data_IF_163550657478
#
_entry.id   IF_163550657478
#
_cell.length_a   1.000
_cell.length_b   1.000
_cell.length_c   1.000
_cell.angle_alpha   90.00
_cell.angle_beta   90.00
_cell.angle_gamma   90.00
#
_symmetry.space_group_name_H-M   'P 1'
#
loop_
_entity.id
_entity.type
_entity.pdbx_description
1 polymer ?
#
# COMPACT_ATOMS: atom_id res chain seq x y z
N UNK A 1 -3.20 -3.21 11.42
CA UNK A 1 -4.08 -3.45 10.78
C UNK A 1 -5.29 -4.04 11.41
N UNK A 2 -6.61 -3.46 12.19
CA UNK A 2 -7.38 -3.72 12.19
C UNK A 2 -9.01 -3.97 11.45
N UNK A 3 -8.84 -3.13 10.45
CA UNK A 3 -9.80 -3.08 9.29
C UNK A 3 -9.33 -4.10 8.20
N UNK A 4 -8.61 -4.61 8.01
CA UNK A 4 -8.09 -5.87 7.47
C UNK A 4 -8.39 -6.82 7.45
N UNK A 5 -8.55 -6.86 8.91
CA UNK A 5 -9.05 -8.44 9.86
C UNK A 5 -11.06 -8.29 10.11
N UNK A 6 -11.03 -7.21 9.30
CA UNK A 6 -12.75 -7.35 9.37
C UNK A 6 -12.67 -8.76 8.48
N UNK A 7 -14.34 -9.55 8.99
CA UNK A 7 -14.59 -10.26 7.99
C UNK A 7 -15.33 -10.04 6.76
N UNK A 8 -15.81 -8.55 6.40
CA UNK A 8 -16.32 -8.57 5.17
C UNK A 8 -14.99 -7.95 4.27
N UNK A 9 -13.82 -8.17 4.50
CA UNK A 9 -12.52 -7.41 3.96
C UNK A 9 -12.03 -8.69 3.91
N UNK A 10 -12.30 -10.03 4.14
CA UNK A 10 -11.61 -11.37 3.96
C UNK A 10 -10.79 -11.71 3.04
N UNK A 11 -11.75 -11.45 1.94
CA UNK A 11 -11.74 -11.83 1.06
C UNK A 11 -11.32 -11.00 -0.52
N UNK A 12 -11.14 -9.62 -0.07
CA UNK A 12 -10.97 -8.82 -0.88
C UNK A 12 -9.28 -8.81 -1.27
N UNK A 13 -8.86 -8.16 -2.57
CA UNK A 13 -7.98 -7.47 -3.14
C UNK A 13 -7.10 -6.68 -2.29
N UNK A 14 -6.08 -6.34 -1.69
CA UNK A 14 -5.42 -5.09 -1.32
C UNK A 14 -4.13 -3.97 -2.17
N UNK A 15 -4.70 -3.25 -3.25
CA UNK A 15 -4.06 -1.82 -3.40
C UNK A 15 -3.36 -1.01 -2.30
N UNK A 16 -2.22 -1.03 -2.34
CA UNK A 16 -1.50 0.27 -1.49
C UNK A 16 -1.07 1.11 -2.40
N UNK A 17 -1.31 2.55 -2.79
CA UNK A 17 -0.95 3.55 -3.02
C UNK A 17 0.00 4.38 -2.12
N UNK A 18 1.09 4.02 -2.84
CA UNK A 18 2.80 4.93 -2.21
C UNK A 18 2.68 6.08 -2.30
N UNK A 19 1.95 6.92 -2.26
CA UNK A 19 1.33 8.55 -2.79
C UNK A 19 2.31 9.66 -2.30
N UNK A 20 2.21 10.51 -3.47
CA UNK A 20 3.10 11.36 -3.01
C UNK A 20 4.34 11.58 -3.25
N UNK A 21 4.75 10.91 -4.52
CA UNK A 21 6.13 10.66 -4.79
C UNK A 21 6.87 11.58 -5.21
N UNK A 22 6.38 13.16 -5.74
CA UNK A 22 6.39 14.34 -6.01
C UNK A 22 6.93 15.49 -4.87
N UNK A 23 7.10 14.46 -3.52
CA UNK A 23 7.69 15.09 -2.67
C UNK A 23 8.69 15.31 -2.08
N UNK A 24 9.97 15.84 -1.35
CA UNK A 24 11.09 16.09 -1.09
C UNK A 24 11.04 14.35 0.35
N UNK A 25 11.90 13.82 0.31
CA UNK A 25 11.74 12.84 1.51
C UNK A 25 10.31 11.50 0.62
N UNK A 26 9.52 11.67 0.25
CA UNK A 26 8.94 10.39 -0.17
C UNK A 26 9.69 9.14 -0.04
N UNK A 27 8.56 8.42 0.48
CA UNK A 27 9.19 6.80 1.19
C UNK A 27 9.05 6.40 -0.12
N UNK A 28 9.89 5.46 -0.65
CA UNK A 28 9.73 4.60 -2.10
C UNK A 28 8.84 3.51 -1.67
N UNK A 29 8.19 2.63 -3.04
CA UNK A 29 7.58 1.24 -2.36
C UNK A 29 7.96 0.69 -1.71
N UNK A 30 9.18 0.13 -1.55
CA UNK A 30 10.31 -0.80 -0.79
C UNK A 30 10.00 -0.50 0.65
N UNK A 31 10.11 0.84 1.24
CA UNK A 31 9.84 1.25 2.07
C UNK A 31 8.84 1.22 3.43
N UNK A 32 7.85 1.86 2.38
CA UNK A 32 6.37 1.40 2.59
C UNK A 32 6.21 0.24 2.90
N UNK A 33 6.52 -0.67 2.14
CA UNK A 33 6.16 -1.63 2.41
C UNK A 33 6.65 -2.69 3.36
N UNK A 34 7.82 -2.54 3.80
CA UNK A 34 8.50 -2.73 5.26
C UNK A 34 7.98 -1.98 6.08
N UNK A 35 7.54 -0.47 6.60
CA UNK A 35 7.06 0.38 7.60
C UNK A 35 5.50 -0.22 7.81
N UNK A 36 4.72 -0.80 6.88
CA UNK A 36 3.27 -1.24 6.56
C UNK A 36 3.24 -2.65 6.78
N UNK A 37 4.55 -3.59 6.96
CA UNK A 37 4.88 -4.94 7.35
C UNK A 37 3.72 -5.74 6.02
N UNK A 38 3.98 -5.33 4.97
CA UNK A 38 2.76 -5.70 3.55
C UNK A 38 3.38 -7.53 3.90
N UNK A 39 4.71 -7.81 3.95
CA UNK A 39 4.74 -8.96 3.89
C UNK A 39 4.84 -9.54 5.01
N UNK A 40 3.91 -9.46 5.91
CA UNK A 40 3.42 -10.47 7.02
C UNK A 40 2.17 -10.77 6.75
N UNK A 41 1.65 -10.35 5.19
CA UNK A 41 0.28 -10.74 4.74
C UNK A 41 0.49 -11.59 3.89
N UNK A 42 -0.01 -12.73 4.33
CA UNK A 42 0.46 -14.08 3.47
C UNK A 42 -0.89 -14.66 3.23
N UNK A 43 -2.07 -14.46 3.51
CA UNK A 43 -3.51 -14.78 2.97
C UNK A 43 -4.12 -13.85 2.39
N UNK A 44 -3.38 -12.86 1.61
CA UNK A 44 -4.10 -11.94 1.37
C UNK A 44 -3.21 -11.09 0.04
N UNK A 45 -3.85 -11.60 -1.27
CA UNK A 45 -2.83 -10.47 -2.57
C UNK A 45 -3.07 -9.03 -2.37
N UNK A 46 -1.80 -8.84 -2.20
CA UNK A 46 -1.69 -7.17 -2.74
C UNK A 46 -0.60 -7.10 -3.14
N UNK A 47 -0.90 -5.68 -3.62
CA UNK A 47 0.41 -5.13 -4.21
C UNK A 47 0.28 -3.71 -4.04
N UNK A 48 1.53 -2.64 -4.19
CA UNK A 48 1.74 -1.57 -4.16
C UNK A 48 2.61 -0.62 -5.36
N UNK A 49 1.99 0.57 -5.46
CA UNK A 49 1.86 1.32 -6.88
C UNK A 49 2.47 2.81 -6.30
N UNK A 50 3.74 2.75 -6.72
CA UNK A 50 4.06 4.17 -6.61
C UNK A 50 3.43 5.84 -7.21
N UNK A 51 2.97 6.41 -6.77
CA UNK A 51 1.91 7.18 -7.30
C UNK A 51 1.54 8.97 -7.15
N UNK A 52 1.48 9.91 -8.18
CA UNK A 52 1.44 11.42 -7.74
C UNK A 52 -0.23 11.50 -7.88
N UNK A 53 -0.88 11.94 -7.24
CA UNK A 53 -2.52 11.85 -7.08
C UNK A 53 -2.24 13.77 -7.71
N UNK A 54 -1.60 14.37 -8.04
CA UNK A 54 -1.78 15.74 -8.31
C UNK A 54 -1.52 16.02 -9.92
N UNK A 55 -0.16 14.78 -10.39
CA UNK A 55 0.00 14.78 -11.94
C UNK A 55 -0.53 13.30 -12.72
N UNK A 56 -1.30 13.02 -11.29
CA UNK A 56 -2.22 11.77 -11.89
C UNK A 56 -1.01 10.54 -12.48
N UNK A 57 0.19 10.44 -12.09
CA UNK A 57 0.97 9.49 -12.25
C UNK A 57 0.55 7.83 -11.34
N UNK A 58 0.46 6.78 -11.49
CA UNK A 58 0.21 5.50 -10.96
C UNK A 58 -0.09 4.69 -11.86
#
# INVERSE_FOLDING_TARGET
MRMLAEDELRDAVLLVFANKQDLPNAMNAAEVTDKLGLHTLRNRNWYIQATCATSGDG
#
